data_IF_335840677520
#
_entry.id   IF_335840677520
#
_cell.length_a   1.000
_cell.length_b   1.000
_cell.length_c   1.000
_cell.angle_alpha   90.00
_cell.angle_beta   90.00
_cell.angle_gamma   90.00
#
_symmetry.space_group_name_H-M   'P 1'
#
loop_
_entity.id
_entity.type
_entity.pdbx_description
1 polymer ?
#
# COMPACT_ATOMS: atom_id res chain seq x y z
N UNK A 1 -23.94 28.22 13.92
CA UNK A 1 -22.40 28.12 14.97
C UNK A 1 -22.06 27.62 13.06
N UNK A 2 -21.17 27.52 12.46
CA UNK A 2 -20.64 27.44 10.63
C UNK A 2 -20.10 25.97 11.40
N UNK A 3 -20.31 24.62 11.29
CA UNK A 3 -19.48 22.86 11.21
C UNK A 3 -18.51 23.50 10.71
N UNK A 4 -17.32 22.94 10.64
CA UNK A 4 -15.92 22.96 10.15
C UNK A 4 -15.25 23.94 9.75
N UNK A 5 -15.42 25.15 10.79
CA UNK A 5 -14.53 26.32 10.49
C UNK A 5 -12.94 26.11 10.78
N UNK A 6 -12.76 25.40 12.09
CA UNK A 6 -11.50 24.53 12.50
C UNK A 6 -11.04 23.20 12.36
N UNK A 7 -11.38 22.59 11.22
CA UNK A 7 -10.94 21.09 10.46
C UNK A 7 -9.86 21.11 10.51
N UNK A 8 -9.21 22.56 9.69
CA UNK A 8 -8.12 22.23 9.16
C UNK A 8 -6.86 22.45 10.10
N UNK A 9 -6.95 23.18 11.36
CA UNK A 9 -6.74 23.53 12.26
C UNK A 9 -6.25 22.35 13.41
N UNK A 10 -7.66 21.57 13.64
CA UNK A 10 -8.29 20.35 14.74
C UNK A 10 -7.22 19.14 14.15
N UNK A 11 -6.68 19.12 12.67
CA UNK A 11 -6.40 18.31 12.33
C UNK A 11 -4.65 17.78 12.47
N UNK A 12 -4.67 16.68 12.87
CA UNK A 12 -3.24 16.36 13.49
C UNK A 12 -2.50 16.11 12.08
N UNK A 13 -0.97 16.01 12.38
CA UNK A 13 -0.09 15.75 11.45
C UNK A 13 -0.01 14.39 10.95
N UNK A 14 0.08 14.32 9.45
CA UNK A 14 0.11 12.91 8.66
C UNK A 14 1.00 11.82 9.58
N UNK A 15 1.85 12.02 10.49
CA UNK A 15 2.72 10.78 10.97
C UNK A 15 1.92 10.35 11.80
N UNK A 16 1.23 11.51 12.95
CA UNK A 16 0.56 11.45 13.96
C UNK A 16 -0.09 10.19 13.44
N UNK A 17 -1.21 10.53 12.36
CA UNK A 17 -2.16 9.93 12.02
C UNK A 17 -2.14 8.64 12.04
N UNK A 18 -1.08 8.66 11.10
CA UNK A 18 -0.36 7.25 11.00
C UNK A 18 0.15 6.15 12.01
N UNK A 19 0.88 6.80 12.89
CA UNK A 19 1.22 5.96 13.83
C UNK A 19 0.05 5.51 14.66
N UNK A 20 -1.19 6.61 15.04
CA UNK A 20 -2.44 6.05 15.73
C UNK A 20 -3.00 5.33 15.20
N UNK A 21 -3.08 4.94 13.34
CA UNK A 21 -3.47 3.43 13.19
C UNK A 21 -2.75 2.79 13.08
N UNK A 22 -1.45 2.44 13.40
CA UNK A 22 -0.45 1.41 13.65
C UNK A 22 0.01 1.36 12.12
N UNK A 23 -0.20 2.47 11.14
CA UNK A 23 0.49 2.01 10.09
C UNK A 23 2.11 3.17 9.80
N UNK A 24 2.90 2.41 9.68
CA UNK A 24 4.29 2.46 10.36
C UNK A 24 4.80 3.60 8.94
N UNK A 25 4.16 2.73 7.25
CA UNK A 25 4.64 3.71 6.14
C UNK A 25 3.36 4.40 5.88
N UNK A 26 3.71 5.63 5.33
CA UNK A 26 2.34 5.92 4.26
C UNK A 26 2.18 5.55 2.87
N UNK A 27 1.00 5.28 2.38
CA UNK A 27 1.61 5.28 0.48
C UNK A 27 1.97 6.56 0.15
N UNK A 28 2.86 6.42 -0.93
CA UNK A 28 3.09 7.34 -1.64
C UNK A 28 1.91 7.74 -2.63
N UNK A 29 2.16 9.03 -3.59
CA UNK A 29 1.20 9.33 -4.43
C UNK A 29 0.82 8.69 -5.26
N UNK A 30 1.78 7.80 -5.71
CA UNK A 30 1.66 6.75 -6.49
C UNK A 30 1.03 5.01 -6.42
N UNK A 31 1.42 5.30 -5.00
CA UNK A 31 1.32 4.24 -4.57
C UNK A 31 -0.19 3.29 -4.34
N UNK A 32 -0.71 2.07 -4.60
CA UNK A 32 -2.41 1.70 -3.73
C UNK A 32 -1.82 0.39 -3.40
N UNK A 33 -2.61 0.53 -2.36
CA UNK A 33 -2.89 -1.04 -1.80
C UNK A 33 -3.88 -1.93 -2.51
N UNK A 34 -4.01 -3.23 -2.90
CA UNK A 34 -4.50 -3.71 -4.11
C UNK A 34 -4.84 -5.33 -3.17
N UNK A 35 -5.89 -5.65 -3.36
CA UNK A 35 -5.98 -7.09 -2.68
C UNK A 35 -6.49 -8.05 -4.23
N UNK A 36 -5.27 -9.02 -4.43
CA UNK A 36 -5.32 -10.02 -5.45
C UNK A 36 -5.24 -11.40 -5.20
N UNK A 37 -6.76 -12.12 -5.56
CA UNK A 37 -6.79 -13.48 -5.05
C UNK A 37 -5.66 -14.21 -6.62
N UNK A 38 -4.99 -15.44 -6.18
CA UNK A 38 -3.63 -15.76 -6.71
C UNK A 38 -3.94 -17.15 -6.32
N UNK A 39 -3.54 -18.32 -7.13
CA UNK A 39 -3.35 -20.03 -7.04
C UNK A 39 -1.96 -19.97 -6.37
N UNK A 40 -1.42 -20.45 -5.28
CA UNK A 40 0.11 -20.86 -5.10
C UNK A 40 0.38 -21.81 -4.13
N UNK A 41 1.36 -22.33 -4.45
CA UNK A 41 1.71 -23.64 -3.51
C UNK A 41 2.02 -23.10 -1.47
N UNK A 42 1.15 -23.79 -1.41
CA UNK A 42 0.85 -23.35 0.75
C UNK A 42 2.55 -22.72 1.22
N UNK A 43 3.80 -23.08 0.99
CA UNK A 43 4.78 -22.56 1.50
C UNK A 43 4.81 -21.25 0.19
N UNK A 44 4.57 -20.58 -0.86
CA UNK A 44 4.63 -19.39 -1.08
C UNK A 44 3.62 -19.07 -0.44
N UNK A 45 2.49 -19.05 -0.24
CA UNK A 45 1.01 -18.53 0.70
C UNK A 45 2.24 -18.22 1.88
N UNK A 46 2.32 -18.92 2.66
CA UNK A 46 3.06 -18.61 3.73
C UNK A 46 4.29 -17.61 3.92
N UNK A 47 5.29 -17.80 3.19
CA UNK A 47 6.36 -16.09 2.58
C UNK A 47 5.63 -14.98 2.40
N UNK A 48 4.98 -14.99 1.21
CA UNK A 48 3.92 -13.94 0.94
C UNK A 48 3.42 -13.12 2.52
N UNK A 49 2.88 -13.97 3.17
CA UNK A 49 1.96 -13.34 4.15
C UNK A 49 2.86 -12.86 5.64
N UNK A 50 4.61 -13.67 5.24
CA UNK A 50 5.33 -12.78 6.30
C UNK A 50 6.00 -11.79 5.66
N UNK A 51 6.11 -11.32 4.56
CA UNK A 51 6.46 -10.10 3.68
C UNK A 51 5.39 -8.87 4.28
N UNK A 52 6.29 -7.62 4.20
CA UNK A 52 5.26 -6.72 4.17
C UNK A 52 4.64 -6.00 3.20
N UNK A 53 3.81 -5.00 3.28
CA UNK A 53 3.33 -4.85 1.64
C UNK A 53 3.68 -4.71 0.56
N UNK A 54 5.23 -3.50 0.82
CA UNK A 54 5.97 -2.99 0.46
C UNK A 54 6.41 -3.86 -0.42
N UNK A 55 7.20 -5.01 0.01
CA UNK A 55 8.05 -6.38 -0.50
C UNK A 55 7.27 -7.15 -1.77
N UNK A 56 6.18 -7.22 -0.94
CA UNK A 56 5.06 -8.05 -1.79
C UNK A 56 4.47 -7.20 -2.95
N UNK A 57 4.33 -5.88 -3.20
CA UNK A 57 5.15 -5.25 -4.17
C UNK A 57 6.17 -5.33 -5.23
N UNK A 58 6.83 -4.93 -4.43
CA UNK A 58 8.31 -5.43 -5.66
C UNK A 58 8.50 -6.96 -5.71
N UNK A 59 7.99 -7.75 -5.35
CA UNK A 59 7.89 -8.87 -5.89
C UNK A 59 6.55 -9.30 -7.03
N UNK A 60 5.64 -8.72 -7.26
CA UNK A 60 4.52 -8.46 -7.74
C UNK A 60 4.85 -7.80 -9.05
N UNK A 61 5.59 -6.82 -9.30
CA UNK A 61 6.43 -5.81 -10.29
C UNK A 61 7.40 -6.74 -10.96
N UNK A 62 8.17 -7.40 -9.91
CA UNK A 62 9.67 -8.24 -10.82
C UNK A 62 9.42 -9.60 -11.33
N UNK A 63 7.79 -10.22 -10.93
CA UNK A 63 7.40 -10.89 -11.69
C UNK A 63 6.44 -10.67 -12.88
N UNK A 64 5.63 -9.19 -12.75
CA UNK A 64 5.37 -8.93 -14.01
C UNK A 64 6.50 -8.62 -15.08
N UNK A 65 7.16 -7.96 -15.27
CA UNK A 65 8.59 -7.89 -15.85
C UNK A 65 9.10 -9.04 -16.28
N UNK A 66 9.51 -9.97 -15.30
CA UNK A 66 9.95 -11.48 -15.85
C UNK A 66 8.49 -11.95 -16.93
N UNK A 67 7.12 -11.48 -17.02
CA UNK A 67 6.44 -12.24 -17.70
C UNK A 67 6.74 -11.49 -18.60
N UNK A 68 7.69 -10.11 -19.24
CA UNK A 68 6.97 -9.12 -20.22
C UNK A 68 6.05 -8.04 -20.19
N UNK A 69 5.41 -8.25 -19.12
CA UNK A 69 4.35 -7.38 -18.65
C UNK A 69 5.11 -5.70 -18.81
N UNK A 70 5.05 -4.73 -19.40
CA UNK A 70 5.23 -3.49 -19.39
C UNK A 70 4.06 -3.13 -18.25
N UNK A 71 4.37 -2.76 -17.08
CA UNK A 71 3.65 -1.51 -16.14
C UNK A 71 3.42 -0.37 -16.95
N UNK A 72 2.43 0.17 -18.34
CA UNK A 72 2.13 1.41 -18.67
C UNK A 72 1.79 2.25 -17.85
N UNK A 73 2.78 3.31 -17.10
CA UNK A 73 2.35 4.47 -16.85
C UNK A 73 0.66 5.00 -16.88
N UNK A 74 -0.09 4.41 -15.65
CA UNK A 74 -1.78 4.48 -16.03
C UNK A 74 -2.23 6.46 -16.07
N UNK A 75 -2.93 6.58 -17.27
CA UNK A 75 -3.11 8.03 -17.62
C UNK A 75 -4.02 7.97 -16.55
#
# INVERSE_FOLDING_TARGET
>A
MPRGQNLKSARQPLEVRLKLLGIQEALRPDEVSVKVRVRVRKPVAALLESLTPKRRGEAFEAGLKALGMEVGDGK
#
